data_IF_070205807610
#
_entry.id   IF_070205807610
#
_cell.length_a   1.000
_cell.length_b   1.000
_cell.length_c   1.000
_cell.angle_alpha   90.00
_cell.angle_beta   90.00
_cell.angle_gamma   90.00
#
_symmetry.space_group_name_H-M   'P 1'
#
loop_
_entity.id
_entity.type
_entity.pdbx_description
1 polymer ?
#
# COMPACT_ATOMS: atom_id res chain seq x y z
N UNK A 1 24.78 9.68 14.34
CA UNK A 1 23.29 10.28 13.93
C UNK A 1 23.15 9.54 13.53
N UNK A 2 21.50 9.57 14.18
CA UNK A 2 20.26 8.50 13.27
C UNK A 2 20.21 8.92 12.07
N UNK A 3 20.05 7.82 10.97
CA UNK A 3 20.03 8.15 9.61
C UNK A 3 18.39 8.59 9.61
N UNK A 4 17.79 9.37 8.64
CA UNK A 4 17.02 9.92 8.30
C UNK A 4 15.75 9.03 7.30
N UNK A 5 14.92 8.90 8.21
CA UNK A 5 13.07 8.10 7.61
C UNK A 5 13.60 7.82 6.01
N UNK A 6 14.00 8.40 5.13
CA UNK A 6 14.14 8.44 3.79
C UNK A 6 15.38 6.95 3.91
N UNK A 7 16.72 8.02 4.22
CA UNK A 7 18.00 6.65 3.87
C UNK A 7 17.46 5.40 4.85
N UNK A 8 16.49 5.46 5.60
CA UNK A 8 15.95 4.08 6.06
C UNK A 8 15.19 3.32 5.15
N UNK A 9 14.04 3.85 4.76
CA UNK A 9 13.74 3.20 4.10
C UNK A 9 14.11 2.28 2.64
N UNK A 10 15.24 3.97 1.82
CA UNK A 10 15.75 3.20 0.89
C UNK A 10 16.86 1.94 0.96
N UNK A 11 16.75 1.96 2.45
CA UNK A 11 18.24 0.81 2.30
C UNK A 11 17.52 -0.20 2.71
N UNK A 12 16.53 -0.20 3.16
CA UNK A 12 15.02 -1.42 3.75
C UNK A 12 14.66 -2.06 2.07
N UNK A 13 14.25 -1.51 1.56
CA UNK A 13 14.09 -1.51 -0.31
C UNK A 13 15.00 -2.36 -0.81
N UNK A 14 16.21 -1.52 -0.88
CA UNK A 14 17.53 -2.40 -1.28
C UNK A 14 17.49 -3.84 -0.99
N UNK A 15 17.62 -3.53 0.32
CA UNK A 15 18.46 -5.15 0.74
C UNK A 15 17.40 -6.15 0.50
N UNK A 16 16.17 -5.93 0.68
CA UNK A 16 14.82 -6.80 0.65
C UNK A 16 14.76 -7.15 -1.03
N UNK A 17 15.07 -6.42 -1.79
CA UNK A 17 15.10 -6.40 -3.41
C UNK A 17 16.20 -7.23 -3.45
N UNK A 18 17.34 -7.38 -3.04
CA UNK A 18 18.79 -7.96 -2.71
C UNK A 18 18.46 -9.34 -2.50
N UNK A 19 17.82 -9.60 -1.55
CA UNK A 19 17.62 -10.49 -0.85
C UNK A 19 16.87 -11.31 -2.03
N UNK A 20 15.69 -10.63 -2.20
CA UNK A 20 14.19 -11.63 -3.50
C UNK A 20 15.10 -11.90 -4.53
N UNK A 21 15.84 -11.13 -5.59
CA UNK A 21 16.47 -11.41 -6.03
C UNK A 21 17.66 -12.62 -6.54
N UNK A 22 18.16 -13.18 -5.41
CA UNK A 22 18.88 -14.33 -5.27
C UNK A 22 17.91 -15.18 -4.94
N UNK A 23 16.76 -15.45 -4.80
CA UNK A 23 16.02 -16.28 -4.72
C UNK A 23 15.85 -17.30 -6.61
N UNK A 24 15.63 -18.47 -6.37
CA UNK A 24 15.05 -19.02 -7.56
C UNK A 24 13.93 -19.31 -8.14
N UNK A 25 13.92 -18.31 -9.23
CA UNK A 25 12.63 -17.76 -10.10
C UNK A 25 11.08 -18.94 -10.08
N UNK A 26 10.46 -19.33 -8.95
CA UNK A 26 9.24 -19.92 -8.94
C UNK A 26 8.39 -18.61 -10.36
N UNK A 27 8.32 -19.36 -11.48
CA UNK A 27 7.38 -18.72 -12.23
C UNK A 27 5.88 -18.68 -11.90
N UNK A 28 5.52 -17.77 -10.99
CA UNK A 28 4.05 -17.47 -10.81
C UNK A 28 3.54 -17.06 -11.82
N UNK A 29 3.26 -17.92 -13.00
CA UNK A 29 1.75 -17.27 -14.23
C UNK A 29 0.44 -17.70 -13.31
N UNK A 30 -0.25 -16.71 -13.60
CA UNK A 30 -1.90 -16.31 -14.40
C UNK A 30 -1.62 -15.07 -13.93
N UNK A 31 -1.75 -14.27 -15.33
CA UNK A 31 -2.80 -12.57 -15.12
C UNK A 31 -2.85 -12.05 -13.67
N UNK A 32 -1.80 -11.53 -13.69
CA UNK A 32 -1.48 -10.11 -12.61
C UNK A 32 -3.06 -9.53 -12.89
N UNK A 33 -3.73 -9.24 -12.33
CA UNK A 33 -4.60 -7.28 -12.01
C UNK A 33 -3.52 -6.36 -12.55
N UNK A 34 -4.24 -5.68 -12.99
CA UNK A 34 -3.41 -4.44 -13.38
C UNK A 34 -2.43 -3.68 -11.96
N UNK A 35 -1.26 -3.20 -12.42
CA UNK A 35 -0.59 -3.07 -11.08
C UNK A 35 -1.32 -1.93 -10.02
N UNK A 36 -0.86 -1.17 -9.37
CA UNK A 36 -1.71 -0.35 -8.67
C UNK A 36 -1.16 1.05 -8.75
N UNK A 37 -2.68 2.13 -9.21
CA UNK A 37 -2.42 3.10 -10.08
C UNK A 37 -2.42 3.99 -8.33
N UNK A 38 -2.46 5.16 -9.04
CA UNK A 38 -1.82 6.43 -8.06
C UNK A 38 -2.68 6.31 -7.09
N UNK A 39 -3.88 5.93 -6.82
CA UNK A 39 -5.03 6.44 -6.19
C UNK A 39 -4.67 5.13 -4.87
N UNK A 40 -4.81 4.37 -5.62
CA UNK A 40 -4.43 2.79 -4.76
C UNK A 40 -2.85 3.01 -4.03
N UNK A 41 -1.76 3.18 -4.48
CA UNK A 41 -0.84 3.89 -4.05
C UNK A 41 -0.99 4.63 -2.78
N UNK A 42 -1.66 5.36 -2.87
CA UNK A 42 -1.95 6.79 -1.63
C UNK A 42 -2.52 5.85 -0.67
N UNK A 43 -3.11 4.79 -0.55
CA UNK A 43 -3.61 3.60 0.61
C UNK A 43 -2.82 2.48 1.43
N UNK A 44 -0.98 2.54 0.35
CA UNK A 44 -0.63 1.60 1.01
C UNK A 44 0.04 2.56 1.79
N UNK A 45 0.71 1.35 3.27
CA UNK A 45 1.32 1.89 3.92
C UNK A 45 3.04 2.19 3.30
N UNK A 46 3.93 2.85 3.86
CA UNK A 46 5.01 2.52 3.71
C UNK A 46 5.84 1.32 3.50
N UNK A 47 5.46 0.40 4.26
CA UNK A 47 5.82 -1.11 3.97
C UNK A 47 5.56 -1.83 2.93
N UNK A 48 3.67 -1.55 2.60
CA UNK A 48 3.11 -2.10 1.46
C UNK A 48 3.87 -1.44 0.59
N UNK A 49 4.19 0.12 0.28
CA UNK A 49 4.77 0.23 -0.79
C UNK A 49 6.04 -0.08 -1.14
N UNK A 50 6.94 -0.18 -0.23
CA UNK A 50 8.06 -0.99 -0.53
C UNK A 50 7.65 -2.80 -1.12
N UNK A 51 7.37 -3.58 0.19
CA UNK A 51 6.77 -4.46 -0.74
C UNK A 51 6.30 -4.79 -2.00
N UNK A 52 5.33 -3.70 -2.85
CA UNK A 52 4.54 -3.70 -3.87
C UNK A 52 5.38 -3.57 -4.81
N UNK A 53 6.91 -2.43 -4.75
CA UNK A 53 7.54 -1.94 -5.53
C UNK A 53 8.99 -3.02 -5.41
N UNK A 54 9.12 -3.87 -4.93
CA UNK A 54 9.49 -5.26 -4.86
C UNK A 54 9.06 -6.17 -5.74
N UNK A 55 7.72 -6.53 -6.00
CA UNK A 55 6.93 -7.76 -6.77
C UNK A 55 6.69 -6.62 -7.94
N UNK A 56 6.68 -5.70 -8.47
CA UNK A 56 6.81 -4.68 -9.76
C UNK A 56 8.66 -5.06 -10.03
N UNK A 57 9.40 -4.51 -9.50
CA UNK A 57 10.46 -4.41 -10.03
C UNK A 57 10.98 -6.59 -10.55
N UNK A 58 10.14 -7.38 -10.07
CA UNK A 58 10.59 -8.76 -10.03
C UNK A 58 9.69 -9.14 -10.96
N UNK A 59 8.63 -8.92 -11.09
CA UNK A 59 7.26 -9.46 -11.99
C UNK A 59 7.88 -8.85 -13.44
N UNK A 60 7.87 -7.55 -13.35
CA UNK A 60 7.63 -6.49 -14.81
C UNK A 60 8.83 -5.45 -14.69
N UNK A 61 10.12 -6.13 -14.63
CA UNK A 61 11.19 -5.63 -14.77
C UNK A 61 11.33 -4.25 -15.84
N UNK A 62 10.89 -4.35 -16.86
CA UNK A 62 10.41 -3.68 -17.96
C UNK A 62 9.33 -2.44 -17.98
N UNK A 63 8.36 -2.73 -17.13
CA UNK A 63 7.47 -1.85 -16.96
C UNK A 63 7.85 -0.48 -16.32
N UNK A 64 7.26 0.52 -16.37
CA UNK A 64 7.27 2.00 -15.42
C UNK A 64 7.47 1.74 -13.98
N UNK A 65 7.67 2.57 -13.50
CA UNK A 65 7.69 2.59 -12.03
C UNK A 65 7.44 4.09 -11.58
N UNK A 66 7.17 5.37 -12.29
CA UNK A 66 6.70 6.44 -12.24
C UNK A 66 5.88 6.96 -11.52
N UNK A 67 4.87 6.04 -10.96
CA UNK A 67 3.83 6.01 -9.76
C UNK A 67 4.09 5.70 -8.73
N UNK A 68 5.05 4.41 -8.64
CA UNK A 68 5.83 4.42 -7.23
C UNK A 68 6.52 5.17 -6.91
N UNK A 69 7.73 5.77 -7.80
CA UNK A 69 8.60 6.89 -7.44
C UNK A 69 7.87 8.19 -7.19
N UNK A 70 6.49 8.64 -7.65
CA UNK A 70 6.37 9.29 -7.12
C UNK A 70 5.67 9.66 -5.96
N UNK A 71 4.87 8.33 -5.82
CA UNK A 71 4.38 8.49 -3.88
C UNK A 71 5.39 8.26 -3.10
N UNK A 72 6.32 7.66 -3.22
CA UNK A 72 7.79 7.74 -2.22
C UNK A 72 8.00 9.28 -1.93
N UNK A 73 8.27 9.96 -3.39
CA UNK A 73 8.36 11.53 -3.14
C UNK A 73 7.32 11.98 -2.01
N UNK A 74 6.20 11.89 -2.65
CA UNK A 74 4.90 12.58 -1.72
C UNK A 74 4.96 12.55 -0.57
N UNK A 75 5.72 11.42 -0.75
CA UNK A 75 5.77 10.99 1.03
C UNK A 75 6.98 11.88 2.03
N UNK A 76 7.82 12.69 1.31
CA UNK A 76 9.16 13.16 1.16
C UNK A 76 10.39 12.18 1.63
N UNK A 77 10.12 10.98 0.97
CA UNK A 77 11.07 9.66 0.47
C UNK A 77 12.18 10.22 -0.62
N UNK A 78 12.63 10.92 -1.17
CA UNK A 78 12.67 11.57 -2.30
C UNK A 78 14.11 9.92 -2.43
N UNK A 79 15.07 10.44 -1.69
CA UNK A 79 16.07 9.25 -1.75
C UNK A 79 15.97 7.91 -2.47
N UNK A 80 14.56 7.13 -1.58
CA UNK A 80 13.30 6.24 -2.12
C UNK A 80 13.37 6.59 -3.40
N UNK A 81 12.29 7.32 -3.84
CA UNK A 81 12.07 7.71 -5.11
C UNK A 81 13.30 7.81 -5.68
N UNK A 82 14.32 8.35 -5.58
CA UNK A 82 15.31 8.08 -6.83
C UNK A 82 15.80 6.85 -7.23
N UNK A 83 15.90 6.05 -6.23
CA UNK A 83 16.75 4.60 -5.99
C UNK A 83 15.23 4.00 -6.96
N UNK A 84 14.20 4.07 -6.87
CA UNK A 84 13.12 3.44 -7.90
C UNK A 84 12.87 3.72 -9.18
N UNK A 85 12.83 5.51 -9.54
CA UNK A 85 13.48 5.80 -10.91
C UNK A 85 13.84 4.83 -11.61
N UNK A 86 15.55 4.59 -10.86
CA UNK A 86 16.54 4.70 -11.89
C UNK A 86 16.98 3.37 -11.90
N UNK A 87 16.56 2.29 -11.22
CA UNK A 87 16.88 1.09 -10.43
C UNK A 87 18.06 0.95 -10.39
N UNK A 88 18.33 1.48 -9.24
CA UNK A 88 20.22 1.67 -8.77
C UNK A 88 20.46 0.77 -7.66
N UNK A 89 19.53 -0.74 -7.68
CA UNK A 89 19.69 -1.36 -6.69
C UNK A 89 20.78 -1.87 -6.54
N UNK A 90 22.01 -1.88 -7.69
CA UNK A 90 22.74 -2.84 -7.65
C UNK A 90 24.08 -2.60 -7.34
N UNK A 91 24.33 -1.66 -6.71
CA UNK A 91 25.61 -0.68 -5.95
C UNK A 91 25.56 -1.67 -4.56
N UNK A 92 26.76 -1.79 -4.09
CA UNK A 92 26.32 -2.03 -2.58
C UNK A 92 26.11 -0.97 -2.14
N UNK A 93 25.18 -0.89 -1.08
CA UNK A 93 24.77 0.18 0.24
C UNK A 93 26.00 0.02 0.75
N UNK A 94 27.11 0.40 1.02
CA UNK A 94 27.95 0.69 2.04
C UNK A 94 27.60 1.45 3.42
N UNK A 95 26.47 1.83 3.47
CA UNK A 95 25.60 2.23 4.36
C UNK A 95 25.89 1.78 5.70
N UNK A 96 26.54 3.23 6.39
CA UNK A 96 26.76 3.15 8.58
C UNK A 96 25.58 3.22 8.61
N UNK A 97 24.32 1.94 8.45
CA UNK A 97 22.93 2.05 8.59
C UNK A 97 22.97 0.92 9.86
N UNK A 98 22.24 1.31 10.63
CA UNK A 98 22.38 0.75 12.33
C UNK A 98 21.59 -0.91 12.13
N UNK A 99 21.84 -1.70 12.50
CA UNK A 99 21.31 -3.10 12.37
C UNK A 99 19.93 -2.97 12.94
N UNK A 100 19.09 -3.25 12.00
CA UNK A 100 17.58 -3.27 11.86
C UNK A 100 17.23 -5.05 12.20
N UNK A 101 17.38 -5.36 13.53
CA UNK A 101 17.17 -6.93 14.01
C UNK A 101 15.77 -7.46 13.85
N UNK A 102 15.00 -6.83 13.12
CA UNK A 102 14.06 -7.51 12.92
C UNK A 102 13.47 -7.64 11.48
N UNK A 103 14.26 -6.76 10.08
CA UNK A 103 14.13 -6.86 8.95
C UNK A 103 15.15 -7.88 9.06
N UNK A 104 16.99 -8.07 9.69
CA UNK A 104 17.81 -9.13 9.67
C UNK A 104 16.70 -10.32 10.02
N UNK A 105 16.30 -10.51 10.11
CA UNK A 105 14.97 -11.58 10.58
C UNK A 105 14.25 -11.90 9.62
N UNK A 106 13.91 -11.00 9.37
CA UNK A 106 12.86 -11.32 7.72
C UNK A 106 13.68 -11.44 6.63
N UNK A 107 14.43 -10.69 6.45
CA UNK A 107 15.32 -11.30 5.24
C UNK A 107 16.36 -12.16 5.41
N UNK A 108 16.75 -13.19 6.71
CA UNK A 108 16.95 -14.31 6.97
C UNK A 108 15.82 -15.60 6.78
N UNK A 109 14.98 -15.03 6.74
CA UNK A 109 13.72 -15.76 6.66
C UNK A 109 13.74 -16.31 4.77
N UNK A 110 13.43 -15.41 4.52
CA UNK A 110 13.03 -15.14 2.85
C UNK A 110 14.50 -15.98 2.45
N UNK A 111 15.67 -15.68 2.86
CA UNK A 111 16.93 -16.58 2.43
C UNK A 111 16.52 -18.37 2.74
N UNK A 112 16.34 -18.43 3.70
CA UNK A 112 16.11 -20.02 4.04
C UNK A 112 15.37 -20.86 3.55
N UNK A 113 14.06 -20.24 3.13
CA UNK A 113 13.01 -21.44 2.83
C UNK A 113 12.76 -20.71 1.30
N UNK A 114 13.76 -20.78 0.66
CA UNK A 114 14.01 -20.60 -0.74
C UNK A 114 12.86 -20.18 -1.70
N UNK A 115 12.07 -19.48 -0.99
CA UNK A 115 10.78 -19.14 -1.64
C UNK A 115 10.12 -17.78 -1.11
N UNK A 116 10.30 -16.53 -2.05
CA UNK A 116 10.02 -15.04 -1.88
C UNK A 116 8.59 -15.01 -2.05
N UNK A 117 8.15 -16.20 -1.29
CA UNK A 117 5.90 -15.85 -1.44
C UNK A 117 5.73 -14.98 -1.25
N UNK A 118 4.94 -14.31 -2.10
CA UNK A 118 3.97 -13.33 -1.89
C UNK A 118 3.93 -12.68 -0.06
N UNK A 119 3.16 -13.86 0.73
CA UNK A 119 3.42 -14.07 2.25
C UNK A 119 4.20 -13.71 2.91
N UNK A 120 5.75 -13.78 2.42
CA UNK A 120 6.71 -13.53 3.04
C UNK A 120 7.10 -12.20 2.66
N UNK A 121 6.65 -11.44 1.73
CA UNK A 121 6.65 -9.98 1.29
C UNK A 121 6.02 -9.24 2.10
N UNK A 122 4.77 -9.85 2.40
CA UNK A 122 4.05 -8.88 3.62
C UNK A 122 4.08 -8.99 4.51
N UNK A 123 4.75 -10.19 5.43
CA UNK A 123 5.79 -10.34 6.78
C UNK A 123 6.51 -9.32 6.98
N UNK A 124 7.35 -9.15 5.91
CA UNK A 124 8.37 -8.02 5.80
C UNK A 124 7.84 -6.64 5.79
N UNK A 125 6.99 -6.34 5.01
CA UNK A 125 6.37 -5.10 4.71
C UNK A 125 5.77 -4.71 6.10
N UNK A 126 4.81 -6.09 7.21
CA UNK A 126 4.53 -5.10 7.98
C UNK A 126 6.00 -4.45 9.19
N UNK A 127 6.43 -5.39 9.10
CA UNK A 127 7.42 -5.42 9.73
C UNK A 127 8.41 -3.93 9.71
N UNK A 128 8.72 -3.61 8.57
CA UNK A 128 8.78 -2.44 8.38
C UNK A 128 8.11 -0.92 8.72
N UNK A 129 6.41 -1.32 8.95
CA UNK A 129 5.97 -0.59 9.39
C UNK A 129 5.50 -0.05 10.78
N UNK A 130 6.02 -1.23 11.39
CA UNK A 130 6.05 -1.28 12.90
C UNK A 130 6.84 -0.58 13.11
N UNK A 131 8.35 -0.16 12.50
CA UNK A 131 9.26 0.17 12.92
C UNK A 131 9.07 1.86 12.40
N UNK A 132 8.28 2.02 11.59
CA UNK A 132 7.65 3.14 10.84
C UNK A 132 6.74 4.03 11.75
N UNK A 133 6.99 5.22 12.78
CA UNK A 133 6.29 6.30 13.36
C UNK A 133 5.29 6.55 12.68
N UNK A 134 5.65 7.44 11.57
CA UNK A 134 4.66 7.84 10.37
C UNK A 134 4.22 7.31 9.82
N UNK A 135 4.23 5.86 9.42
CA UNK A 135 3.59 5.17 8.31
C UNK A 135 2.17 5.17 8.34
N UNK A 136 1.62 5.36 9.08
CA UNK A 136 -0.32 5.40 8.99
C UNK A 136 -0.74 6.84 8.75
N UNK A 137 0.37 8.24 9.06
CA UNK A 137 -0.25 9.34 8.73
C UNK A 137 -0.39 9.85 8.07
N UNK A 138 0.45 8.92 6.32
CA UNK A 138 0.67 9.36 5.23
C UNK A 138 -0.42 8.80 4.51
N UNK A 139 -1.10 8.30 4.92
CA UNK A 139 -1.87 6.82 4.01
C UNK A 139 -3.29 7.49 4.08
N UNK A 140 -3.97 7.46 2.75
CA UNK A 140 -5.70 7.10 2.32
C UNK A 140 -6.02 6.20 3.75
N UNK A 141 -6.47 6.23 4.38
CA UNK A 141 -7.67 5.28 5.00
C UNK A 141 -8.51 4.68 4.35
N UNK A 142 -9.58 5.41 3.51
CA UNK A 142 -10.84 4.95 2.95
C UNK A 142 -10.49 4.49 1.45
N UNK A 143 -10.98 3.35 1.69
CA UNK A 143 -11.14 2.27 0.07
C UNK A 143 -11.68 3.36 -0.89
N UNK A 144 -10.80 3.03 -1.91
CA UNK A 144 -11.25 3.92 -3.60
C UNK A 144 -12.45 3.69 -3.82
N UNK A 145 -13.07 4.99 -3.75
CA UNK A 145 -14.47 5.11 -5.09
C UNK A 145 -14.64 4.74 -6.40
N UNK A 146 -15.26 4.41 -6.80
CA UNK A 146 -15.21 3.84 -8.43
C UNK A 146 -15.16 4.72 -8.95
N UNK A 147 -15.18 5.89 -9.30
CA UNK A 147 -14.39 6.59 -10.31
C UNK A 147 -12.56 6.45 -10.08
N UNK A 148 -12.70 6.65 -8.51
CA UNK A 148 -10.65 6.31 -8.33
C UNK A 148 -10.55 5.21 -8.70
N UNK A 149 -11.32 4.42 -9.07
CA UNK A 149 -10.65 2.89 -9.35
C UNK A 149 -10.82 2.88 -11.21
N UNK A 150 -10.95 3.64 -11.39
CA UNK A 150 -11.36 3.64 -13.35
C UNK A 150 -10.06 4.27 -13.57
N UNK A 151 -9.81 5.81 -13.01
CA UNK A 151 -9.00 6.48 -13.00
C UNK A 151 -7.56 5.97 -13.04
N UNK A 152 -6.80 4.28 -11.85
CA UNK A 152 -6.36 3.90 -11.54
C UNK A 152 -6.01 3.14 -12.80
N UNK A 153 -7.12 2.73 -13.24
CA UNK A 153 -7.57 1.76 -14.43
C UNK A 153 -6.57 2.29 -15.08
N UNK A 154 -7.17 3.68 -15.91
CA UNK A 154 -6.55 4.47 -17.01
C UNK A 154 -5.32 4.96 -16.78
N UNK A 155 -4.68 4.94 -15.46
CA UNK A 155 -3.26 5.51 -15.42
C UNK A 155 -2.19 4.36 -15.56
N UNK A 156 -2.80 3.15 -15.24
CA UNK A 156 -1.64 2.01 -15.45
C UNK A 156 -2.30 1.17 -17.10
N UNK A 157 -2.83 1.87 -17.81
CA UNK A 157 -3.07 1.08 -18.92
C UNK A 157 -4.04 0.30 -19.59
N UNK A 158 -4.98 -0.05 -18.38
CA UNK A 158 -5.89 -0.87 -19.03
C UNK A 158 -6.72 -0.65 -20.39
N UNK A 159 -7.02 -2.01 -20.51
CA UNK A 159 -7.64 -1.92 -21.86
C UNK A 159 -9.17 -1.33 -21.97
N UNK A 160 -9.71 -0.74 -22.70
CA UNK A 160 -10.89 -0.02 -23.02
C UNK A 160 -12.16 -0.82 -22.91
N UNK A 161 -11.88 -2.64 -22.59
CA UNK A 161 -13.08 -3.04 -22.66
C UNK A 161 -13.33 -3.55 -21.58
N UNK A 162 -12.06 -3.77 -20.55
CA UNK A 162 -11.86 -3.93 -18.98
C UNK A 162 -12.61 -2.55 -18.56
N UNK A 163 -12.19 -1.05 -18.94
CA UNK A 163 -12.49 -0.25 -17.88
C UNK A 163 -14.05 -0.02 -18.32
N UNK A 164 -14.84 -0.70 -19.75
CA UNK A 164 -15.92 -0.69 -19.95
C UNK A 164 -16.82 -1.20 -19.19
N UNK A 165 -15.98 -3.11 -18.61
CA UNK A 165 -16.59 -3.75 -18.34
C UNK A 165 -16.86 -3.55 -16.80
N UNK A 166 -15.86 -2.88 -16.43
CA UNK A 166 -15.81 -1.97 -14.53
C UNK A 166 -17.16 -1.25 -14.39
N UNK A 167 -16.66 -0.07 -15.41
CA UNK A 167 -17.68 1.01 -15.29
C UNK A 167 -19.48 0.29 -15.52
N UNK A 168 -19.76 -1.13 -16.37
CA UNK A 168 -21.05 -1.67 -16.30
C UNK A 168 -21.59 -2.18 -14.98
N UNK A 169 -20.23 -3.19 -14.56
CA UNK A 169 -20.94 -3.25 -13.20
C UNK A 169 -20.79 -2.66 -12.06
N UNK A 170 -20.20 -1.84 -11.66
CA UNK A 170 -19.95 -1.25 -10.74
C UNK A 170 -20.56 0.62 -10.45
N UNK A 171 -20.65 1.17 -11.80
CA UNK A 171 -20.57 2.46 -12.42
C UNK A 171 -19.39 3.56 -11.92
N UNK A 172 -20.00 4.42 -11.81
CA UNK A 172 -19.27 5.72 -11.96
C UNK A 172 -19.95 6.59 -10.92
N UNK A 173 -18.65 6.25 -9.79
CA UNK A 173 -18.99 7.41 -8.37
C UNK A 173 -18.10 7.79 -7.77
N UNK A 174 -18.30 9.09 -7.08
CA UNK A 174 -16.74 9.39 -6.34
C UNK A 174 -17.25 9.19 -4.55
N UNK A 175 -18.24 8.63 -4.46
CA UNK A 175 -18.33 8.19 -3.10
C UNK A 175 -17.80 6.96 -2.93
N UNK A 176 -16.57 6.60 -1.79
CA UNK A 176 -16.32 5.12 -2.00
C UNK A 176 -17.08 4.14 -0.65
N UNK A 177 -17.05 3.11 -0.76
CA UNK A 177 -18.03 2.13 -0.23
C UNK A 177 -17.76 2.74 1.79
N UNK A 178 -16.30 2.86 2.19
CA UNK A 178 -16.10 3.74 3.19
C UNK A 178 -17.17 4.73 3.74
N UNK A 179 -16.97 5.49 2.99
CA UNK A 179 -17.75 6.90 3.39
C UNK A 179 -19.32 6.39 3.61
N UNK A 180 -19.83 5.95 2.26
CA UNK A 180 -21.39 5.19 2.41
C UNK A 180 -22.03 4.95 3.55
N UNK A 181 -20.48 3.66 4.03
CA UNK A 181 -20.85 3.32 5.50
C UNK A 181 -20.97 3.71 6.52
N UNK A 182 -20.23 4.79 6.81
CA UNK A 182 -19.79 5.45 7.66
C UNK A 182 -20.88 6.95 8.23
N UNK A 183 -21.52 6.92 6.60
CA UNK A 183 -22.93 7.76 6.91
C UNK A 183 -23.79 7.39 7.34
N UNK A 184 -24.13 6.17 6.84
CA UNK A 184 -25.04 5.11 7.25
C UNK A 184 -25.02 4.72 8.93
N UNK A 185 -23.94 4.36 9.97
CA UNK A 185 -23.71 4.40 10.47
C UNK A 185 -24.14 5.27 11.16
N UNK A 186 -23.83 6.87 10.97
CA UNK A 186 -23.96 7.85 11.58
C UNK A 186 -25.13 8.41 11.70
N UNK A 187 -26.37 8.03 10.13
CA UNK A 187 -27.65 7.70 10.43
C UNK A 187 -28.33 6.90 11.48
N UNK A 188 -28.07 6.12 11.57
CA UNK A 188 -28.94 4.58 12.24
C UNK A 188 -28.33 5.07 13.76
N UNK A 189 -27.13 5.80 14.38
CA UNK A 189 -26.92 6.38 16.06
C UNK A 189 -27.79 7.65 15.85
N UNK A 190 -28.15 8.63 15.12
CA UNK A 190 -28.54 9.56 14.94
C UNK A 190 -30.12 9.61 15.57
N UNK A 191 -30.68 8.33 14.73
CA UNK A 191 -32.25 7.61 14.47
C UNK A 191 -32.15 7.06 15.96
N UNK A 192 -31.38 5.93 16.71
CA UNK A 192 -31.14 5.43 17.92
C UNK A 192 -30.86 6.71 19.14
N UNK A 193 -30.24 7.61 19.21
CA UNK A 193 -30.24 8.69 19.87
C UNK A 193 -31.76 8.97 19.68
N UNK A 194 -32.32 9.73 19.08
CA UNK A 194 -33.62 9.85 19.27
C UNK A 194 -34.64 9.23 19.83
N UNK A 195 -34.89 8.16 19.07
CA UNK A 195 -35.56 6.89 19.38
C UNK A 195 -35.65 7.01 21.06
N UNK A 196 -33.89 6.97 22.46
CA UNK A 196 -34.11 7.02 23.44
C UNK A 196 -34.64 8.22 23.90
N UNK A 197 -34.43 9.30 23.29
CA UNK A 197 -34.88 10.81 23.48
C UNK A 197 -36.27 10.69 24.02
N UNK A 198 -36.71 9.74 22.64
CA UNK A 198 -38.22 10.46 22.91
C UNK A 198 -38.76 8.91 24.10
N UNK A 199 -38.67 7.92 24.46
CA UNK A 199 -39.04 6.91 25.51
C UNK A 199 -38.71 7.69 27.12
N UNK A 200 -37.68 8.35 26.49
CA UNK A 200 -37.38 9.09 28.23
C UNK A 200 -38.24 10.16 28.54
N UNK A 201 -38.89 11.12 27.34
CA UNK A 201 -39.57 11.99 27.84
C UNK A 201 -41.25 11.33 27.78
N UNK A 202 -41.66 10.14 27.30
CA UNK A 202 -42.55 9.92 27.54
C UNK A 202 -42.66 9.16 28.71
N UNK A 203 -41.69 8.59 29.77
CA UNK A 203 -41.66 8.11 31.00
C UNK A 203 -42.31 9.44 31.79
N UNK A 204 -41.77 10.50 31.87
CA UNK A 204 -41.20 11.54 32.06
C UNK A 204 -42.58 12.30 32.62
N UNK A 205 -43.70 11.85 31.80
CA UNK A 205 -44.86 12.81 32.06
C UNK A 205 -46.19 11.78 32.52
N UNK A 206 -45.56 10.52 32.87
CA UNK A 206 -46.62 9.44 33.89
C UNK A 206 -46.26 9.62 35.12
N UNK A 207 -45.74 10.51 36.03
CA UNK A 207 -45.90 10.81 37.46
C UNK A 207 -46.99 11.99 37.99
#
# INVERSE_FOLDING_TARGET
>A
MTPSRDRRTAYRLARLLKAVQAQPRRRAQSRMPYPAGPAALMRFSAGVLVVETIRHVIDHPAAPRDHLAYEFARRGLNETADLVQNNDFTQPLDWDMPKDSNLDKAITRLEAVNDASYAMLDSAGRTLDYNDEDALDQVKTTMLSPSEQIDDLVAVGADHDTIAAFIEAQGVSDVSASTAMATTTDMAMDQNEELTAAQQQDQSHTL
#
